data_IF_838446323766
#
_entry.id   IF_838446323766
#
_cell.length_a   1.000
_cell.length_b   1.000
_cell.length_c   1.000
_cell.angle_alpha   90.00
_cell.angle_beta   90.00
_cell.angle_gamma   90.00
#
_symmetry.space_group_name_H-M   'P 1'
#
loop_
_entity.id
_entity.type
_entity.pdbx_description
1 polymer ?
#
# COMPACT_ATOMS: atom_id res chain seq x y z
N UNK A 1 -3.10 -4.35 -5.65
CA UNK A 1 -1.88 -3.41 -5.62
C UNK A 1 -1.19 -2.91 -6.92
N UNK A 2 -1.29 -1.61 -7.14
CA UNK A 2 -0.69 -1.02 -8.30
C UNK A 2 1.16 -1.43 -8.30
N UNK A 3 1.40 -2.44 -9.02
CA UNK A 3 3.32 -1.98 -9.12
C UNK A 3 3.47 -1.43 -9.87
N UNK A 4 3.84 -0.38 -9.55
CA UNK A 4 4.77 0.10 -10.22
C UNK A 4 6.20 -0.20 -10.86
N UNK A 5 7.07 -0.59 -11.55
CA UNK A 5 7.93 -1.69 -11.49
C UNK A 5 9.38 -0.60 -11.15
N UNK A 6 9.71 -1.02 -9.65
CA UNK A 6 11.00 -0.67 -9.24
C UNK A 6 11.48 -1.95 -8.70
N UNK A 7 12.69 -2.59 -8.94
CA UNK A 7 13.49 -3.69 -8.40
C UNK A 7 14.82 -3.20 -8.03
N UNK A 8 15.13 -4.10 -6.99
CA UNK A 8 16.02 -4.36 -6.21
C UNK A 8 16.96 -5.88 -7.07
N UNK A 9 16.18 -6.50 -7.79
CA UNK A 9 16.51 -7.29 -8.61
C UNK A 9 17.02 -7.40 -9.93
N UNK A 10 18.00 -7.93 -10.49
CA UNK A 10 18.54 -7.89 -12.02
C UNK A 10 18.08 -8.83 -12.62
N UNK A 11 17.41 -9.45 -12.37
CA UNK A 11 16.43 -11.10 -12.96
C UNK A 11 15.49 -10.41 -13.10
N UNK A 12 14.72 -9.55 -12.19
CA UNK A 12 13.37 -9.22 -11.94
C UNK A 12 13.40 -8.29 -13.87
N UNK A 13 14.08 -7.49 -13.61
CA UNK A 13 15.02 -6.54 -14.67
C UNK A 13 14.40 -6.62 -16.07
N UNK A 14 15.12 -8.00 -16.29
CA UNK A 14 15.94 -8.89 -17.25
C UNK A 14 14.46 -9.06 -17.80
N UNK A 15 13.36 -10.16 -16.89
CA UNK A 15 12.43 -10.67 -17.15
C UNK A 15 11.47 -9.81 -17.76
N UNK A 16 11.20 -8.19 -17.51
CA UNK A 16 10.35 -7.71 -17.37
C UNK A 16 10.61 -6.81 -19.17
N UNK A 17 11.89 -6.43 -19.18
CA UNK A 17 12.45 -6.12 -20.28
C UNK A 17 12.48 -7.29 -21.55
N UNK A 18 12.24 -8.26 -21.15
CA UNK A 18 12.05 -9.31 -22.60
C UNK A 18 10.29 -9.07 -22.54
N UNK A 19 9.58 -9.01 -21.54
CA UNK A 19 8.20 -8.80 -21.81
C UNK A 19 7.53 -7.75 -22.65
N UNK A 20 8.11 -6.80 -22.27
CA UNK A 20 8.23 -5.20 -22.54
C UNK A 20 9.33 -4.80 -23.40
N UNK A 21 10.10 -5.01 -24.36
CA UNK A 21 10.94 -4.86 -24.42
C UNK A 21 11.40 -3.00 -24.95
N UNK A 22 10.15 -2.69 -25.80
CA UNK A 22 10.01 -1.43 -26.74
C UNK A 22 9.93 -0.04 -25.52
N UNK A 23 10.77 0.79 -25.80
CA UNK A 23 10.32 2.30 -24.83
C UNK A 23 9.21 2.50 -24.76
N UNK A 24 8.13 2.79 -25.70
CA UNK A 24 6.85 3.68 -25.85
C UNK A 24 5.95 2.24 -25.00
N UNK A 25 6.46 0.91 -24.45
CA UNK A 25 5.88 0.13 -23.62
C UNK A 25 5.74 0.87 -22.39
N UNK A 26 6.54 1.86 -21.95
CA UNK A 26 6.39 2.48 -21.01
C UNK A 26 6.23 4.00 -20.35
N UNK A 27 5.66 4.35 -19.68
CA UNK A 27 5.63 5.94 -19.17
C UNK A 27 6.72 5.88 -17.85
N UNK A 28 7.52 6.89 -17.66
CA UNK A 28 8.83 6.89 -16.79
C UNK A 28 8.38 7.86 -15.92
N UNK A 29 8.03 8.03 -14.60
CA UNK A 29 7.45 8.90 -13.84
C UNK A 29 8.36 9.04 -12.66
N UNK A 30 7.92 10.36 -12.55
CA UNK A 30 8.78 10.84 -11.02
C UNK A 30 8.07 10.49 -9.84
N UNK A 31 8.30 9.87 -8.84
CA UNK A 31 7.52 9.38 -7.37
C UNK A 31 7.27 10.51 -6.47
N UNK A 32 6.04 11.24 -7.13
CA UNK A 32 5.28 12.35 -6.48
C UNK A 32 4.50 11.96 -5.78
N UNK A 33 4.36 12.10 -4.21
CA UNK A 33 3.77 11.73 -3.14
C UNK A 33 3.43 12.65 -1.94
N UNK A 34 2.12 12.70 -1.60
CA UNK A 34 2.39 13.38 -0.81
C UNK A 34 0.93 12.85 0.57
N UNK A 35 0.98 13.47 1.68
CA UNK A 35 -0.12 13.35 3.04
C UNK A 35 -1.01 14.47 2.88
N UNK A 36 -2.07 13.98 2.99
CA UNK A 36 -2.89 14.89 3.16
C UNK A 36 -3.50 14.78 4.78
N UNK A 37 -3.29 16.45 5.33
CA UNK A 37 -3.37 16.48 6.74
C UNK A 37 -3.84 17.81 7.20
N UNK A 38 -5.15 18.28 7.91
CA UNK A 38 -5.94 19.59 8.10
C UNK A 38 -5.50 20.42 6.87
N UNK A 39 -6.43 19.57 5.71
CA UNK A 39 -6.22 20.66 4.21
C UNK A 39 -4.85 21.11 4.01
N UNK A 40 -3.60 20.64 4.32
CA UNK A 40 -2.64 20.80 3.67
C UNK A 40 -1.61 19.31 2.77
N UNK A 41 -1.45 20.12 1.77
CA UNK A 41 -0.56 18.54 1.06
C UNK A 41 0.90 18.26 1.61
N UNK A 42 1.39 17.78 2.70
CA UNK A 42 2.02 17.52 2.98
C UNK A 42 3.27 16.42 2.39
N UNK A 43 4.62 17.19 1.31
CA UNK A 43 5.34 15.46 0.76
C UNK A 43 5.67 14.65 1.67
N UNK A 44 5.36 13.50 1.05
CA UNK A 44 6.16 12.46 1.56
C UNK A 44 7.73 12.09 1.21
N UNK A 45 8.27 11.95 2.71
CA UNK A 45 7.99 11.27 4.39
C UNK A 45 7.51 12.14 4.60
N UNK A 46 6.22 12.13 5.63
CA UNK A 46 5.77 13.09 6.43
C UNK A 46 6.32 13.77 7.56
N UNK A 47 7.11 13.03 7.86
CA UNK A 47 8.15 12.62 9.24
C UNK A 47 9.48 14.23 9.08
N UNK A 48 9.73 13.84 7.43
CA UNK A 48 10.82 14.94 6.96
C UNK A 48 10.00 16.20 6.59
N UNK A 49 8.65 16.60 6.54
CA UNK A 49 8.50 17.82 6.07
C UNK A 49 7.69 18.41 6.83
N UNK A 50 7.96 18.37 7.94
CA UNK A 50 7.05 19.38 8.59
C UNK A 50 7.27 20.59 8.68
N UNK A 51 8.14 20.96 7.99
CA UNK A 51 8.27 22.64 7.37
C UNK A 51 6.95 23.24 6.84
N UNK A 52 5.99 22.78 6.61
CA UNK A 52 4.52 23.00 5.57
C UNK A 52 3.95 22.85 6.62
N UNK A 53 3.98 22.32 7.80
CA UNK A 53 2.47 22.70 9.29
C UNK A 53 2.55 23.65 9.34
N UNK A 54 1.29 24.28 10.43
CA UNK A 54 1.12 25.36 11.55
C UNK A 54 2.50 24.91 12.30
N UNK A 55 3.08 26.82 12.70
CA UNK A 55 4.37 26.82 13.41
C UNK A 55 4.30 26.06 14.78
N UNK A 56 3.10 26.26 15.35
CA UNK A 56 3.18 24.91 16.56
C UNK A 56 2.92 24.00 16.41
N UNK A 57 1.92 23.23 15.28
CA UNK A 57 2.53 21.90 14.86
C UNK A 57 3.75 21.30 14.97
N UNK A 58 4.47 22.52 14.28
CA UNK A 58 5.91 22.33 13.68
C UNK A 58 6.99 22.08 15.13
N UNK A 59 6.49 22.79 16.06
CA UNK A 59 7.23 23.02 17.12
C UNK A 59 6.92 21.93 18.14
N UNK A 60 6.02 21.37 18.15
CA UNK A 60 5.43 20.26 18.84
C UNK A 60 6.40 18.99 18.15
N UNK A 61 6.06 19.08 16.57
CA UNK A 61 6.46 17.48 16.33
C UNK A 61 8.09 17.66 16.64
N UNK A 62 8.71 19.05 16.50
CA UNK A 62 10.17 19.12 16.64
C UNK A 62 10.77 18.39 17.94
N UNK A 63 9.81 18.85 19.55
CA UNK A 63 10.49 19.13 20.36
C UNK A 63 10.27 17.37 20.71
N UNK A 64 9.05 16.36 20.69
CA UNK A 64 9.15 14.96 20.21
C UNK A 64 10.44 14.49 19.81
N UNK A 65 10.00 14.55 18.73
CA UNK A 65 11.50 14.23 17.76
C UNK A 65 13.07 14.23 18.45
N UNK A 66 13.53 15.87 19.17
CA UNK A 66 14.33 15.98 19.68
C UNK A 66 14.69 15.21 21.31
N UNK A 67 13.60 15.08 21.63
CA UNK A 67 13.08 13.80 22.85
C UNK A 67 13.52 12.31 22.86
N UNK A 68 13.19 11.82 21.40
CA UNK A 68 13.07 10.50 20.85
C UNK A 68 14.59 10.65 20.28
N UNK A 69 14.72 11.44 19.98
CA UNK A 69 16.75 11.19 19.39
C UNK A 69 17.07 11.13 21.14
N UNK A 70 17.42 12.02 21.88
CA UNK A 70 18.11 12.11 23.13
C UNK A 70 17.61 10.51 24.07
N UNK A 71 16.66 9.88 23.58
CA UNK A 71 15.76 8.97 24.40
C UNK A 71 17.07 7.94 23.42
N UNK A 72 16.85 7.57 22.03
CA UNK A 72 17.39 6.77 21.74
C UNK A 72 18.98 6.66 22.06
N UNK A 73 19.82 8.04 22.11
CA UNK A 73 21.32 7.90 22.35
C UNK A 73 21.81 6.83 24.04
N UNK A 74 20.65 6.73 24.53
CA UNK A 74 20.84 6.83 26.17
C UNK A 74 20.52 4.73 26.39
N UNK A 75 19.63 4.70 25.51
CA UNK A 75 18.68 3.39 24.78
C UNK A 75 20.27 2.35 25.33
N UNK A 76 19.47 0.92 26.01
CA UNK A 76 20.36 -0.26 26.22
C UNK A 76 20.06 -1.11 25.64
N UNK A 77 20.36 -1.68 24.42
CA UNK A 77 20.62 -2.59 23.55
C UNK A 77 19.20 -3.88 23.90
N UNK A 78 19.18 -4.06 25.17
CA UNK A 78 18.14 -4.86 25.38
C UNK A 78 16.36 -4.14 25.74
N UNK A 79 16.43 -2.76 25.42
CA UNK A 79 15.40 -2.07 25.46
C UNK A 79 14.74 -1.89 24.15
N UNK A 80 14.12 -3.21 23.24
CA UNK A 80 13.64 -2.77 22.19
C UNK A 80 12.19 -2.56 22.37
N UNK A 81 11.68 -1.93 21.23
CA UNK A 81 10.34 -1.54 21.41
C UNK A 81 9.27 -2.78 21.56
N UNK A 82 8.29 -3.36 22.12
CA UNK A 82 7.67 -4.32 22.51
C UNK A 82 6.65 -4.56 21.31
N UNK A 83 6.49 -3.43 20.76
CA UNK A 83 5.57 -3.44 19.05
C UNK A 83 5.76 -1.99 18.63
N UNK A 84 4.98 -2.19 17.25
CA UNK A 84 4.79 -1.25 16.35
C UNK A 84 4.83 -0.05 16.37
N UNK A 85 3.34 0.47 18.02
CA UNK A 85 3.48 1.83 17.78
C UNK A 85 4.94 2.24 18.67
N UNK A 86 5.22 1.62 19.85
CA UNK A 86 6.41 2.37 20.37
C UNK A 86 7.24 2.54 19.84
N UNK A 87 7.59 1.25 18.47
CA UNK A 87 9.03 1.39 17.81
C UNK A 87 8.41 2.79 17.13
N UNK A 88 7.42 3.40 17.01
CA UNK A 88 6.98 4.61 16.11
C UNK A 88 7.50 5.61 16.56
N UNK A 89 6.99 5.88 18.43
CA UNK A 89 7.30 6.65 19.46
C UNK A 89 8.75 6.90 19.71
N UNK A 90 9.35 5.88 19.73
CA UNK A 90 11.31 5.73 19.78
C UNK A 90 11.54 6.29 18.40
N UNK A 91 11.06 6.19 17.07
CA UNK A 91 11.80 6.72 16.48
C UNK A 91 11.35 8.38 15.72
N UNK A 92 9.90 8.47 15.50
CA UNK A 92 9.69 10.06 15.30
C UNK A 92 9.29 10.52 16.54
N UNK A 93 9.32 10.16 17.69
CA UNK A 93 8.30 10.91 18.77
C UNK A 93 7.34 10.90 19.11
N UNK A 94 6.34 11.18 19.91
CA UNK A 94 5.15 11.26 20.36
C UNK A 94 3.97 12.15 19.24
N UNK A 95 4.42 12.99 19.33
CA UNK A 95 3.83 14.20 18.34
C UNK A 95 3.20 13.50 16.50
N UNK A 96 4.32 12.68 16.43
CA UNK A 96 5.03 12.40 14.77
C UNK A 96 3.52 11.50 14.97
N UNK A 97 3.84 10.03 16.11
CA UNK A 97 2.99 9.51 16.02
C UNK A 97 1.82 9.72 16.38
N UNK A 98 1.46 10.33 17.39
CA UNK A 98 -0.50 10.94 16.70
C UNK A 98 -0.62 11.44 15.71
N UNK A 99 0.04 12.20 14.81
CA UNK A 99 -0.93 12.96 13.85
C UNK A 99 -0.59 12.05 12.23
N UNK A 100 0.44 10.87 12.95
CA UNK A 100 0.51 10.44 11.23
C UNK A 100 0.58 9.39 11.64
N UNK A 101 2.04 8.70 11.82
CA UNK A 101 2.07 7.39 12.03
C UNK A 101 1.26 6.17 12.18
N UNK A 102 0.59 6.81 13.58
CA UNK A 102 -0.64 5.63 14.09
C UNK A 102 -1.81 5.79 13.37
N UNK A 103 -2.42 7.18 12.88
CA UNK A 103 -3.62 6.90 12.46
C UNK A 103 -3.54 6.43 10.76
N UNK A 104 -2.64 6.46 10.09
CA UNK A 104 -2.46 6.10 8.87
C UNK A 104 -1.75 4.64 8.72
N UNK A 105 -1.43 3.88 9.76
CA UNK A 105 -0.97 2.38 9.66
C UNK A 105 -1.89 1.96 10.06
N UNK A 106 -3.17 2.61 10.87
CA UNK A 106 -4.14 1.86 11.26
C UNK A 106 -5.32 1.54 10.14
N UNK A 107 -5.13 2.50 8.82
CA UNK A 107 -5.93 2.84 7.81
C UNK A 107 -5.51 1.65 6.55
N UNK A 108 -3.83 1.59 7.02
CA UNK A 108 -3.14 0.89 6.28
C UNK A 108 -3.57 -0.45 6.04
N UNK A 109 -3.12 -1.15 7.47
CA UNK A 109 -2.86 -2.63 8.14
C UNK A 109 -4.24 -2.88 8.56
N UNK A 110 -5.69 -1.76 8.64
CA UNK A 110 -6.45 -2.30 9.54
C UNK A 110 -6.70 -2.80 11.10
N UNK A 111 -5.57 -3.21 11.56
CA UNK A 111 -5.17 -2.80 12.75
C UNK A 111 -4.15 -2.42 13.88
N UNK A 112 -4.75 -2.07 15.11
CA UNK A 112 -3.99 -1.36 15.64
C UNK A 112 -2.24 -1.38 15.68
N UNK A 113 -1.44 -0.71 15.62
CA UNK A 113 -0.29 -0.35 15.90
C UNK A 113 0.09 -1.19 17.51
N UNK A 114 -0.52 -1.54 18.40
CA UNK A 114 0.25 -1.87 19.76
C UNK A 114 0.27 -3.51 19.00
N UNK A 115 -0.60 -3.63 18.11
CA UNK A 115 -0.64 -5.17 17.97
C UNK A 115 0.18 -5.60 16.95
N UNK A 116 1.31 -5.11 16.17
CA UNK A 116 1.71 -5.52 15.34
C UNK A 116 3.44 -5.62 15.41
N UNK A 117 3.83 -6.94 15.42
CA UNK A 117 5.56 -7.08 15.34
C UNK A 117 6.55 -5.60 14.52
N UNK A 118 7.61 -5.32 15.11
CA UNK A 118 8.16 -3.69 14.43
C UNK A 118 9.94 -4.24 14.08
N UNK A 119 9.55 -5.69 13.75
CA UNK A 119 10.87 -6.90 12.67
C UNK A 119 11.22 -6.35 11.49
N UNK A 120 9.73 -6.06 11.12
CA UNK A 120 9.55 -6.27 9.70
C UNK A 120 9.90 -4.02 8.58
N UNK A 121 10.50 -3.48 9.45
CA UNK A 121 10.38 -2.34 9.51
C UNK A 121 12.03 -1.43 9.29
N UNK A 122 12.61 -2.39 8.86
CA UNK A 122 13.79 -1.50 8.69
C UNK A 122 14.03 -1.07 7.80
N UNK A 123 13.84 -1.13 6.44
CA UNK A 123 13.84 -0.45 5.24
C UNK A 123 12.52 0.23 4.94
N UNK A 124 11.50 0.48 5.62
CA UNK A 124 10.05 0.87 5.02
C UNK A 124 9.94 2.28 5.49
N UNK A 125 10.47 2.76 6.60
CA UNK A 125 10.65 3.45 7.23
C UNK A 125 11.44 5.05 7.53
N UNK A 126 11.36 5.78 6.58
CA UNK A 126 12.83 6.98 6.90
C UNK A 126 13.18 7.20 8.03
N UNK A 127 13.88 6.80 8.61
CA UNK A 127 14.63 7.57 10.18
C UNK A 127 14.69 8.84 10.11
N UNK A 128 14.05 9.77 10.45
CA UNK A 128 14.09 11.44 10.55
C UNK A 128 15.36 11.92 11.17
N UNK A 129 16.10 12.55 10.15
CA UNK A 129 18.00 13.20 10.48
C UNK A 129 16.99 14.45 11.24
N UNK A 130 17.25 14.32 12.86
CA UNK A 130 16.60 15.67 13.34
C UNK A 130 17.08 17.05 13.17
N UNK A 131 18.95 17.14 12.33
CA UNK A 131 19.35 18.28 12.19
C UNK A 131 18.56 18.46 10.72
N UNK A 132 18.41 17.87 9.87
CA UNK A 132 17.81 17.87 8.52
C UNK A 132 16.07 18.46 8.87
N UNK A 133 15.68 17.87 9.62
CA UNK A 133 14.36 18.40 9.81
C UNK A 133 14.18 19.56 10.53
N UNK A 134 14.83 19.68 11.76
CA UNK A 134 15.09 21.25 11.86
C UNK A 134 15.47 22.48 11.31
N UNK A 135 16.61 21.69 10.13
CA UNK A 135 17.13 23.15 9.50
C UNK A 135 15.97 23.06 8.26
N UNK A 136 15.36 21.88 7.71
CA UNK A 136 14.39 22.44 6.68
C UNK A 136 13.06 23.27 7.25
N UNK A 137 12.49 22.83 8.83
CA UNK A 137 11.87 23.77 9.41
C UNK A 137 11.80 25.23 9.63
N UNK A 138 13.23 25.48 9.75
CA UNK A 138 13.28 26.60 9.87
C UNK A 138 13.69 27.40 8.64
N UNK A 139 14.16 26.77 7.72
CA UNK A 139 14.10 27.68 6.49
C UNK A 139 13.30 27.35 5.21
N UNK A 140 11.93 27.05 6.17
CA UNK A 140 10.85 26.97 5.52
C UNK A 140 10.84 25.82 3.80
N UNK A 141 11.97 24.69 3.97
CA UNK A 141 12.27 23.99 2.94
C UNK A 141 11.45 22.34 3.00
N UNK A 142 10.71 22.52 2.08
CA UNK A 142 9.90 21.05 1.96
C UNK A 142 11.36 20.09 0.98
N UNK A 143 11.25 18.62 0.90
CA UNK A 143 11.93 17.85 0.49
C UNK A 143 10.89 16.45 -0.08
N UNK A 144 11.23 16.42 -1.35
CA UNK A 144 10.69 15.15 -2.27
C UNK A 144 11.45 14.09 -2.74
N UNK A 145 10.73 13.35 -3.22
CA UNK A 145 11.61 12.62 -4.19
C UNK A 145 12.57 11.34 -3.51
N UNK A 146 12.53 11.03 -2.00
CA UNK A 146 12.86 9.94 -1.07
C UNK A 146 12.82 8.75 -1.12
N UNK A 147 13.38 7.98 -1.22
CA UNK A 147 13.21 6.21 -1.43
C UNK A 147 13.22 5.69 -2.55
N UNK A 148 13.75 4.32 -2.32
CA UNK A 148 14.06 3.20 -3.84
C UNK A 148 12.95 3.73 -5.24
N UNK A 149 12.18 3.75 -4.92
CA UNK A 149 11.02 4.22 -5.86
C UNK A 149 10.90 6.00 -6.16
N UNK A 150 11.63 6.96 -6.49
CA UNK A 150 11.92 7.71 -6.79
C UNK A 150 11.72 8.05 -8.07
N UNK A 151 12.06 7.07 -9.28
CA UNK A 151 11.38 6.91 -10.28
C UNK A 151 10.96 5.38 -10.55
N UNK A 152 9.90 5.53 -11.45
CA UNK A 152 9.37 4.07 -11.36
C UNK A 152 8.57 4.32 -13.06
N UNK A 153 8.51 3.02 -13.63
CA UNK A 153 7.79 2.53 -14.74
C UNK A 153 6.55 2.55 -14.65
N UNK A 154 5.49 2.50 -15.66
CA UNK A 154 4.11 2.24 -15.44
C UNK A 154 3.85 1.75 -17.21
N UNK A 155 3.40 -0.08 -17.21
CA UNK A 155 2.96 -0.01 -18.60
C UNK A 155 1.96 1.20 -19.41
N UNK A 156 2.19 1.16 -20.47
CA UNK A 156 1.68 2.29 -21.39
C UNK A 156 0.36 2.04 -21.83
N UNK A 157 0.05 0.21 -21.80
CA UNK A 157 -1.47 -0.07 -22.06
C UNK A 157 -1.62 -1.36 -20.45
N UNK A 158 -3.00 -1.64 -20.83
CA UNK A 158 -3.85 -2.91 -19.92
C UNK A 158 -3.37 -2.81 -18.27
N UNK A 159 -2.32 -1.54 -17.82
CA UNK A 159 -2.01 -1.36 -16.97
C UNK A 159 -1.16 -2.23 -16.08
N UNK A 160 -0.89 -2.51 -14.93
CA UNK A 160 0.00 -3.56 -14.27
C UNK A 160 -0.20 -5.34 -14.73
N UNK A 161 -1.33 -5.41 -14.18
CA UNK A 161 -2.06 -6.61 -15.35
C UNK A 161 -1.60 -7.19 -16.84
N UNK A 162 -1.15 -6.01 -17.38
CA UNK A 162 -1.10 -6.43 -19.05
C UNK A 162 0.74 -6.83 -18.61
N UNK A 163 1.39 -6.43 -17.85
CA UNK A 163 2.63 -7.01 -17.73
C UNK A 163 2.92 -8.90 -17.61
N UNK A 164 1.91 -9.13 -16.28
CA UNK A 164 2.37 -10.20 -16.32
C UNK A 164 1.14 -11.63 -17.35
N UNK A 165 0.77 -10.65 -17.97
CA UNK A 165 -0.15 -11.45 -18.96
C UNK A 165 1.13 -11.60 -20.04
N UNK A 166 1.86 -10.48 -21.11
CA UNK A 166 2.89 -10.63 -21.66
C UNK A 166 4.13 -11.62 -20.81
N UNK A 167 4.50 -11.58 -20.07
CA UNK A 167 5.40 -12.75 -19.31
C UNK A 167 4.70 -14.18 -19.81
N UNK A 168 3.37 -14.37 -19.38
CA UNK A 168 2.93 -15.42 -19.18
C UNK A 168 2.93 -15.53 -20.61
N UNK A 169 2.79 -15.15 -21.71
CA UNK A 169 2.96 -15.60 -23.01
C UNK A 169 4.44 -15.85 -23.22
N UNK A 170 5.46 -15.81 -22.99
CA UNK A 170 6.55 -15.75 -23.42
C UNK A 170 7.06 -17.27 -22.82
N UNK A 171 6.09 -17.79 -21.89
CA UNK A 171 5.99 -19.34 -21.38
C UNK A 171 5.69 -20.09 -22.57
N UNK A 172 6.32 -21.19 -22.32
CA UNK A 172 6.00 -22.46 -23.19
C UNK A 172 4.41 -22.77 -22.96
N UNK A 173 3.68 -22.21 -23.90
CA UNK A 173 1.88 -22.65 -23.38
C UNK A 173 1.84 -24.08 -23.20
N UNK A 174 3.08 -25.21 -23.44
CA UNK A 174 1.96 -26.95 -23.37
C UNK A 174 2.20 -27.11 -22.36
N UNK A 175 3.41 -26.03 -21.14
CA UNK A 175 3.89 -26.29 -19.79
C UNK A 175 2.44 -25.48 -19.04
N UNK A 176 1.78 -24.65 -19.44
CA UNK A 176 0.74 -23.67 -18.58
C UNK A 176 -0.77 -24.21 -18.83
N UNK A 177 -1.27 -24.16 -17.52
CA UNK A 177 -2.94 -24.16 -17.74
C UNK A 177 -3.39 -23.69 -16.71
N UNK A 178 -4.06 -22.43 -17.55
CA UNK A 178 -4.58 -21.03 -16.85
C UNK A 178 -6.09 -21.01 -16.94
N UNK A 179 -7.09 -20.98 -16.11
CA UNK A 179 -8.58 -20.91 -16.37
C UNK A 179 -9.30 -22.04 -15.10
N UNK A 180 -10.44 -22.01 -15.69
CA UNK A 180 -11.22 -23.17 -13.99
C UNK A 180 -10.74 -24.40 -14.27
N UNK A 181 -10.42 -24.73 -15.36
CA UNK A 181 -9.64 -26.04 -16.02
C UNK A 181 -8.71 -26.08 -15.01
N UNK A 182 -7.52 -25.59 -14.98
CA UNK A 182 -6.12 -25.20 -14.22
C UNK A 182 -6.70 -25.03 -12.57
N UNK A 183 -7.33 -25.44 -11.93
CA UNK A 183 -7.89 -24.82 -10.50
C UNK A 183 -7.52 -25.56 -9.93
N UNK A 184 -6.49 -25.49 -8.60
CA UNK A 184 -6.70 -26.97 -7.95
C UNK A 184 -7.80 -27.17 -6.86
N UNK A 185 -7.95 -28.43 -6.36
CA UNK A 185 -9.21 -28.33 -5.47
C UNK A 185 -8.72 -29.56 -4.32
N UNK A 186 -8.06 -30.32 -4.53
CA UNK A 186 -7.27 -30.97 -3.59
C UNK A 186 -6.19 -31.40 -3.31
N UNK A 187 -5.21 -31.46 -2.90
CA UNK A 187 -3.11 -32.16 -2.66
C UNK A 187 -3.57 -32.59 -1.81
N UNK A 188 -3.13 -34.13 -2.16
CA UNK A 188 -2.76 -35.21 -1.09
C UNK A 188 -1.44 -35.14 -0.90
N UNK A 189 -0.53 -35.18 0.31
CA UNK A 189 0.70 -34.91 0.36
C UNK A 189 1.60 -36.01 0.68
N UNK A 190 0.93 -36.94 0.86
CA UNK A 190 1.35 -38.09 1.20
C UNK A 190 1.51 -39.26 -0.27
N UNK A 191 0.19 -38.91 -1.21
CA UNK A 191 0.71 -39.56 -2.20
C UNK A 191 1.26 -38.69 -3.69
N UNK A 192 1.19 -37.49 -2.65
CA UNK A 192 2.39 -36.39 -4.12
C UNK A 192 0.78 -36.06 -5.53
N UNK A 193 -0.24 -35.99 -4.84
CA UNK A 193 -1.05 -35.78 -6.07
C UNK A 193 -2.27 -34.41 -6.03
N UNK A 194 -1.93 -33.90 -6.94
CA UNK A 194 -3.07 -32.87 -6.62
C UNK A 194 -4.11 -33.09 -8.08
N UNK A 195 -5.84 -32.70 -7.51
CA UNK A 195 -6.68 -32.64 -7.69
C UNK A 195 -7.44 -31.64 -8.27
N UNK A 196 -7.49 -31.41 -9.58
CA UNK A 196 -8.46 -30.35 -10.32
C UNK A 196 -9.45 -30.08 -10.02
N UNK A 197 -10.31 -28.89 -10.36
CA UNK A 197 -11.32 -28.65 -10.21
C UNK A 197 -12.77 -29.22 -11.52
N UNK A 198 -13.60 -30.26 -10.96
CA UNK A 198 -14.59 -30.11 -11.74
C UNK A 198 -16.06 -29.67 -10.42
N UNK A 199 -15.72 -29.34 -9.45
CA UNK A 199 -16.64 -28.75 -8.42
C UNK A 199 -15.69 -28.59 -7.14
N UNK A 200 -16.11 -27.65 -6.16
CA UNK A 200 -15.43 -27.26 -4.94
C UNK A 200 -14.15 -27.25 -4.01
N UNK A 201 -13.73 -26.01 -3.95
CA UNK A 201 -12.96 -25.30 -3.05
C UNK A 201 -11.65 -25.94 -2.26
N UNK A 202 -10.70 -24.73 -1.97
CA UNK A 202 -9.34 -24.87 -2.00
C UNK A 202 -8.93 -24.96 -0.45
N UNK A 203 -9.79 -24.38 0.63
CA UNK A 203 -9.29 -24.57 2.30
C UNK A 203 -9.13 -26.18 2.60
N UNK A 204 -10.29 -26.66 1.98
CA UNK A 204 -11.04 -28.44 2.58
C UNK A 204 -9.41 -29.36 1.73
N UNK A 205 -8.99 -28.69 0.79
CA UNK A 205 -8.20 -29.60 -0.24
C UNK A 205 -7.10 -30.16 0.31
N UNK A 206 -6.51 -29.59 1.26
CA UNK A 206 -5.05 -30.52 2.11
C UNK A 206 -5.94 -31.21 3.01
N UNK A 207 -6.83 -31.11 3.76
CA UNK A 207 -7.48 -31.67 4.86
C UNK A 207 -6.70 -32.06 6.04
N UNK A 208 -5.57 -31.38 5.91
CA UNK A 208 -4.30 -30.78 7.22
C UNK A 208 -4.46 -30.31 8.08
N UNK A 209 -5.62 -31.16 8.95
CA UNK A 209 -5.75 -30.55 10.35
C UNK A 209 -4.67 -29.77 11.31
N UNK A 210 -3.74 -30.38 11.36
CA UNK A 210 -2.23 -29.64 11.99
C UNK A 210 -1.85 -28.14 11.18
N UNK A 211 -1.65 -28.62 9.53
CA UNK A 211 -1.29 -27.27 9.06
C UNK A 211 -1.90 -26.40 8.92
N UNK A 212 -3.29 -26.33 9.40
CA UNK A 212 -4.71 -25.34 9.48
C UNK A 212 -4.40 -25.08 10.73
N UNK A 213 -3.71 -25.39 12.05
CA UNK A 213 -3.94 -25.06 12.85
C UNK A 213 -2.47 -24.30 13.27
N UNK A 214 -1.54 -24.92 12.45
CA UNK A 214 -0.21 -23.70 12.41
C UNK A 214 -0.53 -22.71 11.46
N UNK A 215 -1.18 -22.48 10.70
CA UNK A 215 -1.31 -21.07 9.72
C UNK A 215 -2.41 -20.19 10.82
N UNK A 216 -3.35 -20.43 11.53
CA UNK A 216 -4.74 -19.88 12.24
C UNK A 216 -4.32 -18.40 12.61
N UNK A 217 -2.81 -18.58 13.38
CA UNK A 217 -2.24 -17.22 14.14
C UNK A 217 -1.86 -16.22 13.01
N UNK A 218 -1.97 -16.27 11.97
CA UNK A 218 -1.30 -15.69 10.37
C UNK A 218 -2.64 -15.12 10.17
N UNK A 219 -2.56 -13.45 10.12
CA UNK A 219 -3.10 -12.46 10.02
C UNK A 219 -3.28 -11.43 8.63
N UNK A 220 -4.82 -11.76 7.85
CA UNK A 220 -4.71 -10.97 6.87
C UNK A 220 -6.21 -10.11 6.77
N UNK A 221 -5.83 -8.25 6.48
CA UNK A 221 -7.07 -7.82 6.43
C UNK A 221 -7.32 -8.23 5.14
N UNK A 222 -8.39 -7.80 4.27
CA UNK A 222 -9.46 -7.16 3.07
C UNK A 222 -9.43 -6.11 2.94
N UNK A 223 -9.26 -5.91 1.35
CA UNK A 223 -9.23 -4.58 0.30
C UNK A 223 -9.58 -4.38 -0.30
N UNK A 224 -10.48 -3.62 0.34
CA UNK A 224 -11.79 -2.98 -1.20
C UNK A 224 -10.56 -2.14 -1.99
N UNK A 225 -10.67 -2.38 -3.35
CA UNK A 225 -10.32 -1.54 -4.43
C UNK A 225 -11.69 -0.54 -4.87
N UNK A 226 -11.56 0.90 -4.33
CA UNK A 226 -13.21 1.55 -4.87
C UNK A 226 -12.25 2.55 -6.28
N UNK A 227 -12.90 2.64 -7.69
CA UNK A 227 -12.18 3.16 -8.36
C UNK A 227 -13.50 4.02 -9.13
N UNK A 228 -13.33 5.39 -9.01
CA UNK A 228 -13.82 6.56 -9.74
C UNK A 228 -13.62 7.19 -10.62
N UNK A 229 -14.18 6.96 -11.80
CA UNK A 229 -14.02 8.10 -13.51
C UNK A 229 -14.70 9.57 -13.76
N UNK A 230 -13.82 10.10 -13.47
CA UNK A 230 -14.54 11.73 -13.61
C UNK A 230 -14.21 12.36 -14.97
N UNK A 231 -15.25 13.14 -15.32
CA UNK A 231 -15.36 13.86 -16.84
C UNK A 231 -14.26 14.98 -16.63
N UNK A 232 -13.80 15.35 -17.69
CA UNK A 232 -12.53 16.59 -17.72
C UNK A 232 -11.52 15.96 -17.48
N UNK A 233 -10.37 17.77 -17.90
CA UNK A 233 -9.13 17.18 -17.60
C UNK A 233 -9.34 17.25 -16.22
N UNK A 234 -7.77 16.93 -15.95
CA UNK A 234 -7.51 16.47 -14.66
C UNK A 234 -7.12 17.77 -14.01
N UNK A 235 -7.62 18.48 -12.80
CA UNK A 235 -7.34 20.11 -12.36
C UNK A 235 -6.00 20.09 -11.76
N UNK A 236 -5.54 21.45 -11.93
CA UNK A 236 -3.46 21.94 -11.41
C UNK A 236 -3.53 21.75 -10.06
N UNK A 237 -4.80 22.01 -9.22
CA UNK A 237 -4.56 21.52 -7.71
C UNK A 237 -4.17 20.04 -7.55
N UNK A 238 -4.53 19.14 -8.34
CA UNK A 238 -4.02 17.81 -8.29
C UNK A 238 -2.57 17.59 -8.91
N UNK A 239 -2.37 18.59 -10.14
CA UNK A 239 -1.06 18.16 -10.94
C UNK A 239 -0.61 17.17 -10.77
N UNK A 240 0.36 16.87 -10.86
CA UNK A 240 1.28 15.41 -10.70
C UNK A 240 1.28 14.73 -10.11
N UNK A 241 0.60 14.43 -8.63
CA UNK A 241 0.37 13.69 -7.72
C UNK A 241 0.25 12.48 -8.42
N UNK A 242 0.71 11.36 -7.98
CA UNK A 242 0.61 9.90 -7.98
C UNK A 242 -0.10 9.19 -6.81
N UNK A 243 0.13 9.39 -5.74
CA UNK A 243 -0.05 8.62 -4.61
C UNK A 243 -0.51 9.26 -3.16
N UNK A 244 -1.09 9.51 -3.18
CA UNK A 244 -1.83 10.63 -1.97
C UNK A 244 -2.45 9.65 -0.49
N UNK A 245 -1.66 9.97 0.55
CA UNK A 245 -2.26 9.04 1.86
C UNK A 245 -3.03 10.45 2.58
N UNK A 246 -3.76 9.79 3.01
CA UNK A 246 -4.45 10.67 4.04
C UNK A 246 -4.73 9.69 5.49
N UNK A 247 -4.25 10.71 6.58
CA UNK A 247 -4.97 10.00 8.05
C UNK A 247 -6.68 9.90 7.86
N UNK A 248 -7.23 10.23 6.60
CA UNK A 248 -9.22 9.92 6.60
C UNK A 248 -9.18 9.03 5.44
N UNK A 249 -8.81 8.76 4.79
CA UNK A 249 -8.63 7.84 3.14
C UNK A 249 -7.72 7.59 2.86
N UNK A 250 -7.17 6.90 1.86
CA UNK A 250 -6.05 6.16 1.04
C UNK A 250 -6.68 6.47 -0.33
N UNK A 251 -6.10 6.90 -1.28
CA UNK A 251 -6.50 7.64 -2.82
C UNK A 251 -5.28 7.73 -3.80
N UNK A 252 -5.00 6.43 -4.74
CA UNK A 252 -4.60 6.57 -5.94
C UNK A 252 -5.09 7.36 -6.75
N UNK A 253 -4.14 7.94 -7.34
CA UNK A 253 -5.10 8.68 -8.83
C UNK A 253 -3.97 7.79 -10.31
N UNK A 254 -5.40 7.10 -10.41
CA UNK A 254 -5.46 5.36 -11.80
C UNK A 254 -5.94 6.40 -13.26
N UNK A 255 -5.55 5.88 -14.08
CA UNK A 255 -5.52 6.42 -15.45
C UNK A 255 -7.34 5.06 -16.01
N UNK A 256 -8.26 6.02 -16.66
CA UNK A 256 -9.11 4.94 -16.88
C UNK A 256 -9.27 3.95 -17.70
N UNK A 257 -9.70 2.77 -17.78
CA UNK A 257 -9.98 1.27 -18.40
C UNK A 257 -11.14 1.24 -18.50
N UNK A 258 -12.13 1.03 -19.99
CA UNK A 258 -13.25 1.27 -20.52
C UNK A 258 -14.02 0.92 -20.41
N UNK A 259 -15.57 1.17 -20.68
CA UNK A 259 -16.42 0.83 -21.19
C UNK A 259 -17.61 1.10 -21.93
N UNK A 260 -17.54 2.24 -23.10
CA UNK A 260 -18.43 2.76 -23.86
C UNK A 260 -17.50 4.38 -24.06
N UNK A 261 -17.44 4.78 -25.27
CA UNK A 261 -16.64 6.08 -24.91
C UNK A 261 -17.94 7.39 -25.26
N UNK A 262 -17.74 8.31 -24.40
CA UNK A 262 -18.33 9.83 -24.89
C UNK A 262 -16.63 10.47 -24.82
N UNK A 263 -16.89 11.33 -26.06
CA UNK A 263 -15.47 11.84 -25.97
C UNK A 263 -14.65 13.11 -25.08
N UNK A 264 -14.05 12.20 -24.53
CA UNK A 264 -12.81 12.92 -23.30
C UNK A 264 -12.69 14.64 -23.82
N UNK A 265 -11.85 15.26 -22.80
CA UNK A 265 -10.96 14.41 -21.51
C UNK A 265 -11.95 13.91 -20.51
N UNK A 266 -10.54 13.02 -19.67
CA UNK A 266 -11.15 12.09 -18.86
C UNK A 266 -10.41 11.71 -17.63
N UNK A 267 -10.17 11.78 -16.24
CA UNK A 267 -9.47 11.38 -15.45
C UNK A 267 -9.84 10.57 -14.23
N UNK A 268 -9.07 9.39 -13.41
CA UNK A 268 -9.81 8.69 -12.33
C UNK A 268 -9.15 8.57 -11.35
N UNK A 269 -9.47 8.36 -9.67
CA UNK A 269 -8.96 8.06 -8.95
C UNK A 269 -9.60 6.64 -8.35
N UNK A 270 -8.62 5.83 -7.76
CA UNK A 270 -8.61 4.40 -6.90
C UNK A 270 -8.14 4.28 -5.29
N UNK A 271 -9.11 3.97 -4.90
CA UNK A 271 -8.89 4.15 -3.29
C UNK A 271 -8.61 2.60 -3.13
N UNK A 272 -8.01 2.86 -1.82
CA UNK A 272 -7.45 1.02 -1.37
C UNK A 272 -8.09 1.31 0.05
N UNK A 273 -8.99 0.82 0.33
CA UNK A 273 -9.80 0.54 1.81
C UNK A 273 -9.55 -0.58 2.53
N UNK A 274 -8.79 -1.01 3.11
CA UNK A 274 -8.33 -1.95 4.30
C UNK A 274 -9.37 -2.26 5.00
N UNK A 275 -10.05 -3.39 5.24
CA UNK A 275 -11.06 -3.96 6.08
C UNK A 275 -11.02 -4.99 7.16
N UNK A 276 -10.64 -5.33 8.44
CA UNK A 276 -10.76 -6.50 9.18
C UNK A 276 -12.01 -5.98 10.34
N UNK A 277 -11.52 -7.27 11.31
CA UNK A 277 -12.80 -7.25 12.77
C UNK A 277 -12.48 -5.80 13.41
N UNK A 278 -11.19 -4.96 13.24
CA UNK A 278 -10.91 -3.93 13.97
C UNK A 278 -11.15 -2.82 13.36
N UNK A 279 -11.35 -2.94 11.62
CA UNK A 279 -11.93 -1.44 10.90
C UNK A 279 -12.74 -2.20 10.25
N UNK A 280 -14.06 -2.50 10.62
CA UNK A 280 -15.26 -2.76 9.91
C UNK A 280 -15.56 -1.76 8.34
N UNK A 281 -16.17 -2.45 7.43
CA UNK A 281 -16.46 -1.58 6.44
C UNK A 281 -17.49 -2.01 6.13
N UNK A 282 -18.89 -1.17 5.83
CA UNK A 282 -19.87 -0.79 5.37
C UNK A 282 -20.39 -1.28 4.08
N UNK A 283 -20.30 -2.59 3.16
CA UNK A 283 -20.27 -2.69 1.94
C UNK A 283 -21.14 -2.04 1.02
N UNK A 284 -22.78 -2.17 1.45
CA UNK A 284 -23.30 -1.13 0.95
C UNK A 284 -23.16 0.34 0.73
N UNK A 285 -22.39 0.82 1.25
CA UNK A 285 -22.48 2.64 1.96
C UNK A 285 -20.78 2.50 1.37
N UNK A 286 -19.95 1.93 1.40
CA UNK A 286 -18.86 2.15 0.84
C UNK A 286 -18.58 2.80 -0.31
N UNK A 287 -19.26 2.89 -1.66
CA UNK A 287 -18.65 3.73 -2.79
C UNK A 287 -19.32 4.72 -2.28
N UNK A 288 -20.68 5.10 -1.99
CA UNK A 288 -21.10 6.74 -1.48
C UNK A 288 -20.02 7.04 -0.69
N UNK A 289 -19.66 6.53 0.43
CA UNK A 289 -18.35 7.28 1.20
C UNK A 289 -17.36 7.24 0.84
N UNK A 290 -16.69 6.47 -0.19
CA UNK A 290 -15.54 6.83 -0.58
C UNK A 290 -15.65 8.40 -1.62
N UNK A 291 -16.73 8.36 -2.43
CA UNK A 291 -17.04 9.69 -3.30
C UNK A 291 -17.29 10.66 -2.77
N UNK A 292 -17.57 10.61 -1.21
CA UNK A 292 -17.87 11.54 -0.30
C UNK A 292 -16.54 12.06 0.42
N UNK A 293 -15.78 11.33 0.59
CA UNK A 293 -14.45 11.53 1.33
C UNK A 293 -13.36 11.89 0.39
N UNK A 294 -13.42 11.30 -1.08
CA UNK A 294 -12.93 12.30 -2.14
C UNK A 294 -13.15 14.01 -2.34
N UNK A 295 -14.36 14.25 -2.03
CA UNK A 295 -14.96 15.40 -2.69
C UNK A 295 -14.10 16.44 -1.07
N UNK A 296 -14.53 15.49 0.31
CA UNK A 296 -13.98 16.42 1.59
C UNK A 296 -12.27 16.70 1.46
N UNK A 297 -11.57 16.28 0.20
CA UNK A 297 -10.48 16.01 0.02
C UNK A 297 -10.41 17.06 -0.35
N UNK A 298 -11.06 18.00 -1.54
CA UNK A 298 -11.17 18.66 -2.79
C UNK A 298 -9.95 18.32 -3.73
N UNK A 299 -10.42 16.75 -3.98
CA UNK A 299 -9.73 16.10 -4.55
C UNK A 299 -10.74 16.16 -6.28
N UNK A 300 -12.23 14.92 -6.64
CA UNK A 300 -12.93 15.62 -6.96
C UNK A 300 -13.93 16.99 -6.58
N UNK A 301 -14.42 17.98 -6.88
CA UNK A 301 -15.35 18.92 -6.07
C UNK A 301 -16.88 18.51 -6.39
N UNK A 302 -18.01 18.28 -5.96
CA UNK A 302 -19.13 18.31 -5.44
C UNK A 302 -20.11 18.23 -7.79
N UNK A 303 -19.43 19.14 -8.08
CA UNK A 303 -19.74 19.75 -9.50
C UNK A 303 -18.83 19.43 -10.77
N UNK A 304 -18.03 17.87 -10.28
CA UNK A 304 -17.40 16.82 -10.95
C UNK A 304 -18.10 15.76 -11.38
N UNK A 305 -18.38 16.10 -12.96
CA UNK A 305 -19.15 14.75 -13.18
C UNK A 305 -18.47 13.17 -13.08
N UNK A 306 -18.98 12.24 -12.53
CA UNK A 306 -18.85 10.95 -12.26
C UNK A 306 -19.00 10.40 -13.34
N UNK A 307 -18.42 9.47 -14.03
CA UNK A 307 -18.93 8.53 -15.04
C UNK A 307 -18.50 7.67 -15.09
N UNK A 308 -17.87 7.18 -13.99
CA UNK A 308 -17.69 5.24 -14.31
C UNK A 308 -17.26 5.41 -12.30
N UNK A 309 -17.53 3.88 -11.80
CA UNK A 309 -17.28 3.45 -10.82
C UNK A 309 -16.99 1.79 -10.92
N UNK A 310 -16.05 1.72 -10.08
CA UNK A 310 -15.87 0.07 -9.72
C UNK A 310 -15.90 0.08 -8.26
N UNK A 311 -16.05 -0.98 -7.63
CA UNK A 311 -15.89 -1.28 -6.55
C UNK A 311 -15.43 -3.29 -6.39
N UNK A 312 -14.32 -3.77 -5.86
CA UNK A 312 -13.93 -5.37 -5.85
C UNK A 312 -13.09 -5.61 -4.63
N UNK A 313 -13.63 -6.57 -4.09
CA UNK A 313 -12.83 -6.55 -2.48
C UNK A 313 -12.31 -7.75 -2.95
N UNK A 314 -10.92 -7.98 -2.17
CA UNK A 314 -9.76 -8.96 -1.97
C UNK A 314 -9.89 -9.80 -0.68
N UNK A 315 -10.51 -10.82 -0.64
CA UNK A 315 -10.33 -11.48 0.99
C UNK A 315 -8.95 -11.38 1.59
N UNK A 316 -7.62 -11.58 0.65
CA UNK A 316 -6.64 -11.35 1.04
C UNK A 316 -5.86 -10.02 0.81
N UNK A 317 -5.69 -9.18 1.43
CA UNK A 317 -5.48 -7.64 1.00
C UNK A 317 -4.32 -7.81 1.55
N UNK A 318 -3.68 -7.96 2.58
CA UNK A 318 -2.00 -7.59 2.93
C UNK A 318 -1.57 -8.33 4.06
N UNK A 319 -1.02 -9.43 3.97
CA UNK A 319 -0.14 -10.39 5.29
C UNK A 319 0.11 -9.26 6.34
N UNK A 320 -0.46 -9.55 7.22
CA UNK A 320 -0.08 -8.68 8.88
C UNK A 320 1.00 -9.01 9.32
N UNK A 321 2.09 -7.88 10.06
CA UNK A 321 3.13 -8.84 10.43
C UNK A 321 2.48 -8.70 12.00
N UNK A 322 1.83 -9.50 12.19
CA UNK A 322 1.49 -9.89 14.12
C UNK A 322 2.62 -10.22 14.51
N UNK A 323 2.38 -10.36 15.88
CA UNK A 323 3.88 -11.05 16.86
C UNK A 323 3.82 -12.27 16.46
N UNK A 324 2.90 -12.74 16.31
CA UNK A 324 2.44 -14.35 15.89
C UNK A 324 3.24 -15.30 14.49
N UNK A 325 3.48 -14.25 13.37
CA UNK A 325 3.66 -14.83 12.20
C UNK A 325 4.40 -15.47 12.21
N UNK A 326 6.06 -14.95 12.49
CA UNK A 326 7.53 -15.12 12.64
C UNK A 326 7.07 -16.61 13.20
N UNK A 327 6.76 -17.56 14.19
CA UNK A 327 6.08 -18.25 15.04
C UNK A 327 5.91 -19.65 14.13
N UNK A 328 4.71 -18.49 13.82
CA UNK A 328 3.87 -19.76 13.28
C UNK A 328 4.12 -19.82 11.58
N UNK A 329 5.37 -19.55 10.79
CA UNK A 329 5.68 -19.33 9.80
C UNK A 329 6.99 -20.58 9.91
N UNK A 330 7.86 -19.87 11.28
CA UNK A 330 9.04 -20.95 11.48
C UNK A 330 8.24 -22.28 11.62
N UNK A 331 7.49 -22.37 12.00
CA UNK A 331 7.03 -24.25 12.34
C UNK A 331 6.17 -24.71 11.08
N UNK A 332 5.56 -23.86 10.26
CA UNK A 332 4.81 -24.15 9.12
C UNK A 332 5.64 -24.28 7.68
N UNK A 333 6.65 -23.50 7.78
CA UNK A 333 7.45 -23.40 6.72
C UNK A 333 8.43 -25.27 6.10
N UNK A 334 9.00 -25.47 7.35
CA UNK A 334 9.77 -27.37 7.32
C UNK A 334 8.65 -27.87 6.96
N UNK A 335 7.02 -27.54 7.14
CA UNK A 335 6.07 -29.02 6.96
C UNK A 335 6.03 -28.81 6.03
N UNK A 336 5.88 -27.68 5.06
CA UNK A 336 5.56 -27.75 3.50
C UNK A 336 6.42 -27.88 2.28
#
# INVERSE_FOLDING_TARGET
MLMATSSSYKYFDDVIKEALPKPDDWYEHQRISYVHYQGLWVPHPFQNNIAVLPKEEQARCQIDLIDATLAAYVRSPPDKPANFDEWNVCNVGGKLNEIFMRPYNFKVWAVPTTKMSSTWFGERVAAPDVKLVTTNAILNKATGGWGPNATFRFPTREGTGGIWITVANILDQSKTRFGEHGAVTKVDADSKTTHLKDVDQLAESLGDTNLEKLLDPLYHPSTNAVSVGIRGKRPERIGDKFWLRFCDVLATIVKPARSEPMSGPYWSIMLEIPESPHKAVTQEALLEESIQSLINTDLPRPEDGVVSTYVRQFDHGYPTPTFERDGALSEALPYL
#
